data_IF_720773402173
#
_entry.id   IF_720773402173
#
_cell.length_a   1.000
_cell.length_b   1.000
_cell.length_c   1.000
_cell.angle_alpha   90.00
_cell.angle_beta   90.00
_cell.angle_gamma   90.00
#
_symmetry.space_group_name_H-M   'P 1'
#
loop_
_entity.id
_entity.type
_entity.pdbx_description
1 polymer ?
#
# COMPACT_ATOMS: atom_id res chain seq x y z
N UNK A 1 -7.72 25.29 -7.94
CA UNK A 1 -8.70 24.43 -7.79
C UNK A 1 -9.19 23.98 -6.62
N UNK A 2 -10.47 24.61 -6.91
CA UNK A 2 -11.47 24.46 -5.49
C UNK A 2 -11.23 22.49 -4.83
N UNK A 3 -11.07 22.36 -3.91
CA UNK A 3 -10.96 21.09 -3.23
C UNK A 3 -12.71 20.57 -3.45
N UNK A 4 -13.49 19.38 -4.29
CA UNK A 4 -14.75 19.02 -4.11
C UNK A 4 -15.02 18.91 -2.50
N UNK A 5 -15.88 19.74 -2.22
CA UNK A 5 -16.68 19.47 -0.82
C UNK A 5 -16.16 17.88 0.30
N UNK A 6 -15.64 18.01 1.14
CA UNK A 6 -15.14 16.98 1.90
C UNK A 6 -16.58 15.77 1.44
N UNK A 7 -16.13 14.55 0.94
CA UNK A 7 -17.18 13.23 0.85
C UNK A 7 -16.80 12.88 2.41
N UNK A 8 -17.54 12.77 3.57
CA UNK A 8 -17.47 12.27 4.59
C UNK A 8 -18.02 10.58 5.14
N UNK A 9 -17.94 10.11 3.96
CA UNK A 9 -17.79 8.70 4.11
C UNK A 9 -17.21 7.82 3.22
N UNK A 10 -16.41 6.91 3.67
CA UNK A 10 -15.49 6.39 2.22
C UNK A 10 -16.36 5.75 1.39
N UNK A 11 -15.95 5.40 0.19
CA UNK A 11 -16.22 4.78 -1.12
C UNK A 11 -16.00 3.63 -1.49
N UNK A 12 -16.53 2.68 -0.62
CA UNK A 12 -16.14 1.15 -0.20
C UNK A 12 -16.66 0.60 -1.37
N UNK A 13 -15.90 -0.46 -1.98
CA UNK A 13 -15.98 -1.59 -3.23
C UNK A 13 -17.13 -2.77 -2.35
N UNK A 14 -18.20 -3.21 -3.50
CA UNK A 14 -18.26 -4.28 -3.30
C UNK A 14 -17.05 -5.40 -2.50
N UNK A 15 -17.49 -6.39 -1.70
CA UNK A 15 -16.76 -7.43 -1.45
C UNK A 15 -16.77 -8.33 -2.43
N UNK A 16 -15.28 -9.16 -2.24
CA UNK A 16 -14.93 -9.64 -3.99
C UNK A 16 -15.27 -11.31 -3.71
N UNK A 17 -15.85 -11.85 -4.07
CA UNK A 17 -16.16 -13.22 -4.10
C UNK A 17 -15.21 -14.27 -4.27
N UNK A 18 -15.00 -15.33 -4.35
CA UNK A 18 -13.97 -15.93 -4.32
C UNK A 18 -13.87 -16.68 -6.13
N UNK A 19 -14.38 -16.54 -6.70
CA UNK A 19 -14.90 -16.86 -8.07
C UNK A 19 -14.86 -15.71 -8.85
N UNK A 20 -14.43 -14.52 -8.48
CA UNK A 20 -14.44 -13.18 -9.37
C UNK A 20 -13.55 -13.17 -10.26
N UNK A 21 -13.56 -12.25 -11.21
CA UNK A 21 -12.68 -12.03 -12.34
C UNK A 21 -11.94 -10.49 -11.59
N UNK A 22 -10.88 -10.76 -12.01
CA UNK A 22 -9.98 -9.89 -11.44
C UNK A 22 -9.06 -9.72 -12.11
N UNK A 23 -8.79 -7.85 -12.67
CA UNK A 23 -7.75 -7.37 -13.97
C UNK A 23 -6.65 -7.40 -12.87
N UNK A 24 -5.74 -8.11 -14.17
CA UNK A 24 -3.93 -7.87 -13.81
C UNK A 24 -3.37 -6.80 -14.88
N UNK A 25 -2.89 -5.75 -14.64
CA UNK A 25 -2.59 -4.24 -14.97
C UNK A 25 -1.14 -3.83 -14.52
N UNK A 26 -0.33 -2.89 -15.49
CA UNK A 26 0.67 -2.53 -15.30
C UNK A 26 0.68 -1.15 -14.94
N UNK A 27 0.71 -0.48 -13.66
CA UNK A 27 1.01 0.98 -13.75
C UNK A 27 1.92 1.67 -13.85
N UNK A 28 2.95 1.17 -13.74
CA UNK A 28 4.16 1.71 -13.35
C UNK A 28 5.50 1.06 -14.33
N UNK A 29 6.09 0.09 -13.84
CA UNK A 29 6.99 -0.51 -14.71
C UNK A 29 6.74 -1.78 -15.41
N UNK A 30 7.41 -1.72 -16.11
CA UNK A 30 6.75 -3.35 -16.96
C UNK A 30 7.46 -4.70 -16.43
N UNK A 31 6.30 -5.55 -16.14
CA UNK A 31 6.98 -6.81 -15.60
C UNK A 31 7.46 -7.92 -16.71
N UNK A 32 8.08 -9.11 -15.92
CA UNK A 32 8.67 -10.14 -16.75
C UNK A 32 7.77 -10.94 -16.85
N UNK A 33 7.11 -11.15 -18.00
CA UNK A 33 6.16 -11.93 -18.32
C UNK A 33 5.87 -13.38 -17.71
N UNK A 34 7.05 -14.19 -17.66
CA UNK A 34 6.87 -15.50 -16.79
C UNK A 34 6.52 -15.36 -15.18
N UNK A 35 6.71 -14.05 -14.72
CA UNK A 35 6.43 -13.81 -13.13
C UNK A 35 4.73 -13.74 -13.47
N UNK A 36 4.34 -12.96 -14.49
CA UNK A 36 2.95 -12.41 -14.58
C UNK A 36 2.22 -13.46 -14.81
N UNK A 37 2.82 -14.75 -15.49
CA UNK A 37 1.66 -15.76 -16.16
C UNK A 37 1.91 -16.97 -14.58
N UNK A 38 3.15 -16.71 -13.55
CA UNK A 38 3.20 -17.50 -12.90
C UNK A 38 2.39 -17.23 -11.50
N UNK A 39 2.49 -15.95 -11.22
CA UNK A 39 1.36 -15.44 -10.79
C UNK A 39 -0.43 -15.14 -10.70
N UNK A 40 -0.36 -15.00 -12.42
CA UNK A 40 -1.99 -15.51 -12.66
C UNK A 40 -2.45 -17.02 -12.63
N UNK A 41 -1.03 -17.82 -12.15
CA UNK A 41 -1.80 -19.27 -12.11
C UNK A 41 -1.85 -19.35 -10.58
N UNK A 42 -1.26 -18.84 -9.65
CA UNK A 42 -1.25 -18.84 -8.03
C UNK A 42 -2.73 -18.18 -7.96
N UNK A 43 -3.35 -16.65 -8.51
CA UNK A 43 -4.31 -16.52 -8.39
C UNK A 43 -5.58 -17.76 -8.81
N UNK A 44 -5.23 -18.03 -9.65
CA UNK A 44 -6.37 -19.30 -10.41
C UNK A 44 -6.23 -20.77 -9.68
N UNK A 45 -5.20 -20.57 -9.02
CA UNK A 45 -5.44 -21.75 -7.92
C UNK A 45 -5.72 -21.25 -6.58
N UNK A 46 -5.90 -20.09 -6.02
CA UNK A 46 -7.11 -19.31 -4.95
C UNK A 46 -8.22 -19.38 -5.45
N UNK A 47 -8.82 -19.73 -6.79
CA UNK A 47 -10.21 -19.43 -7.06
C UNK A 47 -10.44 -18.32 -7.91
N UNK A 48 -9.73 -17.30 -8.74
CA UNK A 48 -10.11 -15.94 -8.81
C UNK A 48 -9.93 -16.33 -10.37
N UNK A 49 -10.65 -15.64 -11.28
CA UNK A 49 -10.33 -15.30 -12.99
C UNK A 49 -9.40 -14.06 -12.98
N UNK A 50 -8.17 -14.38 -12.96
CA UNK A 50 -7.52 -13.47 -13.27
C UNK A 50 -7.71 -12.89 -15.31
N UNK A 51 -7.83 -11.97 -15.56
CA UNK A 51 -7.56 -11.23 -16.58
C UNK A 51 -6.82 -10.02 -16.83
N UNK A 52 -5.21 -10.32 -18.05
CA UNK A 52 -4.35 -9.38 -17.90
C UNK A 52 -5.39 -8.61 -18.84
N UNK A 53 -4.92 -7.27 -18.59
CA UNK A 53 -5.05 -5.97 -19.23
C UNK A 53 -4.47 -5.94 -21.00
N UNK A 54 -5.12 -5.50 -21.71
CA UNK A 54 -4.50 -5.49 -23.25
C UNK A 54 -2.58 -4.68 -22.89
N UNK A 55 -2.75 -4.13 -21.87
CA UNK A 55 -1.06 -3.03 -22.05
C UNK A 55 -0.21 -4.06 -20.93
N UNK A 56 -0.68 -5.15 -19.93
CA UNK A 56 -0.41 -5.33 -19.12
C UNK A 56 1.32 -5.71 -19.14
N UNK A 57 2.05 -6.33 -20.34
CA UNK A 57 2.99 -6.70 -21.03
C UNK A 57 3.75 -6.10 -21.56
N UNK A 58 3.50 -4.11 -21.95
CA UNK A 58 3.76 -3.18 -22.73
C UNK A 58 5.14 -3.00 -22.23
N UNK A 59 5.94 -2.61 -23.18
CA UNK A 59 7.41 -1.75 -22.70
C UNK A 59 7.18 -0.65 -23.66
N UNK A 60 7.66 0.48 -22.59
CA UNK A 60 7.79 1.72 -23.02
C UNK A 60 9.58 2.16 -23.21
N UNK A 61 9.79 3.52 -23.40
CA UNK A 61 11.45 4.06 -23.00
C UNK A 61 11.31 3.71 -21.45
N UNK A 62 12.86 3.33 -21.21
CA UNK A 62 13.71 3.09 -20.21
C UNK A 62 12.86 1.78 -19.57
N UNK A 63 12.24 1.92 -18.70
CA UNK A 63 11.56 1.06 -17.37
C UNK A 63 10.18 1.21 -17.26
N UNK A 64 9.45 1.86 -18.15
CA UNK A 64 7.95 2.18 -18.01
C UNK A 64 7.14 1.21 -18.78
N UNK A 65 5.94 0.52 -18.61
CA UNK A 65 5.17 -0.62 -19.01
C UNK A 65 4.13 0.33 -20.02
N UNK A 66 4.89 0.66 -20.90
CA UNK A 66 4.16 1.51 -22.26
C UNK A 66 4.17 2.96 -21.71
N UNK A 67 3.48 3.71 -22.20
CA UNK A 67 2.78 5.17 -22.65
C UNK A 67 2.41 5.48 -21.13
N UNK A 68 2.24 6.69 -20.77
CA UNK A 68 1.32 6.94 -19.61
C UNK A 68 -0.11 6.95 -20.00
N UNK A 69 -0.46 7.16 -21.35
CA UNK A 69 -1.87 7.00 -21.83
C UNK A 69 -1.98 5.61 -21.62
N UNK A 70 -1.07 4.34 -22.27
CA UNK A 70 -1.90 2.92 -22.42
C UNK A 70 -1.94 2.60 -20.74
N UNK A 71 -1.18 2.76 -19.64
CA UNK A 71 -1.29 2.67 -18.25
C UNK A 71 -2.73 3.15 -18.10
N UNK A 72 -2.89 4.06 -18.02
CA UNK A 72 -4.41 4.93 -18.00
C UNK A 72 -5.61 4.23 -18.37
N UNK A 73 -5.32 3.70 -20.14
CA UNK A 73 -6.73 3.12 -20.63
C UNK A 73 -6.46 1.87 -19.84
N UNK A 74 -5.47 1.33 -19.40
CA UNK A 74 -5.60 -0.25 -18.91
C UNK A 74 -6.41 0.00 -17.46
N UNK A 75 -5.84 0.77 -16.94
CA UNK A 75 -6.28 1.61 -15.36
C UNK A 75 -7.76 2.11 -15.50
N UNK A 76 -8.41 2.49 -16.57
CA UNK A 76 -9.57 3.10 -16.36
C UNK A 76 -10.45 2.16 -17.20
N UNK A 77 -10.22 1.21 -18.05
CA UNK A 77 -10.87 0.00 -18.75
C UNK A 77 -11.60 -0.61 -17.37
N UNK A 78 -10.28 -1.20 -16.54
CA UNK A 78 -10.54 -2.33 -15.57
C UNK A 78 -11.54 -1.74 -14.64
N UNK A 79 -11.48 -0.33 -14.20
CA UNK A 79 -12.44 0.35 -13.59
C UNK A 79 -13.49 0.22 -14.18
N UNK A 80 -13.96 0.33 -15.53
CA UNK A 80 -14.96 0.90 -16.41
C UNK A 80 -15.84 -0.59 -16.22
N UNK A 81 -15.09 -1.81 -16.47
CA UNK A 81 -15.71 -3.45 -16.73
C UNK A 81 -16.52 -3.65 -15.31
N UNK A 82 -17.59 -3.89 -15.38
CA UNK A 82 -18.69 -4.11 -14.82
C UNK A 82 -18.09 -5.77 -13.97
N UNK A 83 -17.57 -6.41 -15.27
CA UNK A 83 -17.23 -7.84 -14.88
C UNK A 83 -15.79 -8.02 -13.62
N UNK A 84 -14.83 -6.61 -13.87
CA UNK A 84 -13.93 -6.86 -13.04
C UNK A 84 -14.31 -6.36 -11.17
N UNK A 85 -14.01 -7.55 -10.37
CA UNK A 85 -14.50 -7.09 -8.84
C UNK A 85 -13.29 -6.92 -8.39
N UNK A 86 -11.97 -6.76 -8.72
CA UNK A 86 -10.97 -6.21 -7.92
C UNK A 86 -9.55 -5.90 -9.18
N UNK A 87 -8.52 -5.32 -9.02
CA UNK A 87 -7.53 -5.09 -9.49
C UNK A 87 -6.06 -5.35 -9.05
N UNK A 88 -5.57 -6.60 -9.50
CA UNK A 88 -3.79 -6.30 -9.30
C UNK A 88 -3.19 -6.06 -9.97
N UNK A 89 -2.20 -5.18 -9.38
CA UNK A 89 -1.23 -4.51 -10.09
C UNK A 89 -0.01 -5.76 -10.26
N UNK A 90 0.53 -5.56 -11.92
CA UNK A 90 1.76 -6.51 -11.80
C UNK A 90 2.77 -6.50 -11.48
N UNK A 91 3.51 -5.27 -10.73
CA UNK A 91 4.27 -4.86 -10.40
C UNK A 91 4.48 -3.48 -9.79
N UNK A 92 5.14 -2.98 -8.65
CA UNK A 92 5.55 -1.50 -9.09
C UNK A 92 7.04 -1.01 -10.25
N UNK A 93 7.71 -0.27 -9.02
CA UNK A 93 9.06 0.06 -9.64
C UNK A 93 8.96 1.22 -10.01
N UNK A 94 8.77 1.98 -10.79
CA UNK A 94 8.59 3.49 -11.51
C UNK A 94 7.37 3.66 -12.31
N UNK A 95 6.69 5.00 -12.27
CA UNK A 95 5.69 5.85 -13.08
C UNK A 95 4.44 5.85 -12.81
N UNK A 96 3.56 5.11 -11.62
CA UNK A 96 2.30 5.97 -11.27
C UNK A 96 2.10 6.98 -11.41
N UNK A 97 3.20 8.01 -10.73
CA UNK A 97 3.00 9.59 -10.11
C UNK A 97 2.62 9.92 -11.28
N UNK A 98 3.11 9.50 -12.81
CA UNK A 98 2.46 10.41 -14.33
C UNK A 98 1.33 10.13 -14.24
N UNK A 99 0.47 9.03 -13.15
CA UNK A 99 -0.86 9.05 -14.08
C UNK A 99 -1.70 9.86 -13.19
N UNK A 100 -1.26 10.46 -12.09
CA UNK A 100 -2.15 10.99 -11.16
C UNK A 100 -3.20 12.11 -11.75
N UNK A 101 -2.39 13.26 -12.69
CA UNK A 101 -2.99 13.96 -13.21
C UNK A 101 -4.07 13.71 -14.34
N UNK A 102 -3.69 12.24 -14.87
CA UNK A 102 -4.72 11.74 -16.15
C UNK A 102 -6.11 10.90 -15.38
N UNK A 103 -6.34 10.79 -14.74
CA UNK A 103 -6.97 9.63 -13.65
C UNK A 103 -8.40 10.13 -13.48
N UNK A 104 -9.69 9.65 -14.08
CA UNK A 104 -11.17 10.48 -14.32
C UNK A 104 -11.78 9.99 -13.02
N UNK A 105 -11.87 11.07 -12.03
CA UNK A 105 -12.25 10.91 -11.10
C UNK A 105 -13.49 10.66 -10.77
N UNK A 106 -14.87 11.14 -11.82
CA UNK A 106 -15.96 10.40 -11.95
C UNK A 106 -15.94 8.56 -12.06
N UNK A 107 -15.39 8.97 -13.16
CA UNK A 107 -14.97 7.20 -13.50
C UNK A 107 -14.81 6.19 -13.04
N UNK A 108 -13.69 6.39 -11.69
CA UNK A 108 -13.34 5.72 -10.60
C UNK A 108 -14.24 5.69 -9.33
N UNK A 109 -14.69 6.61 -9.01
CA UNK A 109 -15.84 7.13 -7.88
C UNK A 109 -17.26 6.29 -7.79
N UNK A 110 -17.34 6.41 -9.47
CA UNK A 110 -18.81 5.79 -9.63
C UNK A 110 -18.24 4.11 -9.86
N UNK A 111 -17.31 3.38 -9.85
CA UNK A 111 -16.80 2.51 -10.24
C UNK A 111 -15.98 1.56 -9.07
N UNK A 112 -15.81 2.07 -7.79
CA UNK A 112 -15.47 1.66 -7.10
C UNK A 112 -14.80 -0.28 -7.06
N UNK A 113 -13.22 -0.16 -6.95
CA UNK A 113 -12.88 -1.77 -6.86
C UNK A 113 -11.26 -1.76 -6.04
N UNK A 114 -11.25 -2.79 -4.96
CA UNK A 114 -10.50 -2.40 -4.71
C UNK A 114 -9.11 -3.19 -6.00
N UNK A 115 -8.26 -1.87 -5.24
CA UNK A 115 -6.82 -2.14 -6.19
C UNK A 115 -5.60 -2.37 -5.43
N UNK A 116 -4.96 -3.14 -5.55
CA UNK A 116 -3.78 -4.08 -5.26
C UNK A 116 -2.32 -3.99 -5.44
N UNK A 117 -1.69 -3.07 -4.63
CA UNK A 117 -0.34 -3.14 -5.07
C UNK A 117 0.46 -2.46 -3.57
N UNK A 118 1.67 -2.20 -3.73
CA UNK A 118 2.52 -1.40 -3.17
C UNK A 118 3.90 -0.63 -3.23
N UNK A 119 5.20 -0.20 -2.70
CA UNK A 119 6.24 0.81 -3.55
C UNK A 119 5.22 1.71 -4.56
N UNK A 120 6.01 1.89 -5.55
CA UNK A 120 5.42 3.37 -6.55
C UNK A 120 3.95 3.38 -6.77
N UNK A 121 2.93 2.19 -6.12
CA UNK A 121 1.81 2.12 -5.99
C UNK A 121 1.20 2.97 -5.11
N UNK A 122 1.99 3.15 -3.97
CA UNK A 122 1.86 4.06 -3.20
C UNK A 122 0.74 5.61 -3.43
N UNK A 123 1.68 6.47 -4.42
CA UNK A 123 1.04 7.30 -5.21
C UNK A 123 -0.43 6.91 -5.57
N UNK A 124 -0.96 5.88 -6.15
CA UNK A 124 -1.92 5.91 -6.68
C UNK A 124 -3.03 5.98 -5.12
N UNK A 125 -2.40 4.90 -4.49
CA UNK A 125 -2.97 5.11 -2.97
C UNK A 125 -3.96 5.89 -2.55
N UNK A 126 -2.52 6.85 -2.38
CA UNK A 126 -3.07 8.26 -1.51
C UNK A 126 -3.72 8.78 -2.45
N UNK A 127 -3.61 8.51 -3.78
CA UNK A 127 -4.53 9.54 -4.90
C UNK A 127 -5.71 9.00 -4.71
N UNK A 128 -6.15 7.73 -4.67
CA UNK A 128 -7.68 7.12 -4.14
C UNK A 128 -8.35 7.57 -2.98
N UNK A 129 -7.02 7.52 -1.92
CA UNK A 129 -7.69 8.30 -0.57
C UNK A 129 -8.36 9.40 -0.44
N UNK A 130 -7.21 10.40 -0.34
CA UNK A 130 -7.70 11.42 -0.74
C UNK A 130 -8.06 12.15 -1.81
N UNK A 131 -8.25 12.03 -2.85
CA UNK A 131 -8.96 12.51 -3.99
C UNK A 131 -10.67 11.97 -3.67
N UNK A 132 -11.07 10.76 -3.39
CA UNK A 132 -12.10 10.41 -3.49
C UNK A 132 -12.72 9.12 -2.56
N UNK A 133 -11.78 8.95 -1.34
CA UNK A 133 -11.80 8.47 -0.31
C UNK A 133 -12.34 6.73 -0.44
N UNK A 134 -11.88 6.63 -1.62
CA UNK A 134 -11.84 4.92 -1.75
C UNK A 134 -10.79 4.45 -1.09
N UNK A 135 -10.87 2.97 -0.24
CA UNK A 135 -9.94 2.51 0.39
C UNK A 135 -9.39 1.42 -0.82
N UNK A 136 -7.71 1.77 -0.19
CA UNK A 136 -6.57 1.08 -1.25
C UNK A 136 -5.81 0.12 -0.30
N UNK A 137 -5.96 -0.78 -0.90
CA UNK A 137 -5.05 -2.53 -0.55
C UNK A 137 -3.51 -2.61 -0.42
N UNK A 138 -3.09 -1.86 0.07
CA UNK A 138 -1.42 -2.39 -0.02
C UNK A 138 -1.08 -3.47 0.56
N UNK A 139 -1.07 -4.27 -0.44
CA UNK A 139 -0.48 -5.85 -0.60
C UNK A 139 -0.12 -5.97 -1.46
N UNK A 140 -0.23 -7.73 -1.33
CA UNK A 140 0.73 -8.47 -2.38
C UNK A 140 0.23 -8.31 -4.21
N UNK A 141 1.63 -8.06 -4.88
CA UNK A 141 1.31 -8.05 -6.62
C UNK A 141 1.36 -8.37 -6.94
N UNK A 142 1.53 -9.28 -8.33
CA UNK A 142 1.97 -10.25 -9.40
C UNK A 142 2.65 -11.06 -9.42
N UNK A 143 3.73 -9.81 -10.19
CA UNK A 143 5.37 -10.57 -9.51
C UNK A 143 6.23 -10.94 -9.26
N UNK A 144 6.29 -9.85 -7.64
CA UNK A 144 6.97 -10.41 -6.48
C UNK A 144 6.66 -11.07 -5.64
N UNK A 145 4.92 -10.67 -5.57
CA UNK A 145 4.15 -11.90 -4.86
C UNK A 145 3.78 -13.56 -4.83
N UNK A 146 2.70 -12.79 -5.84
CA UNK A 146 2.10 -14.08 -6.23
C UNK A 146 2.94 -15.07 -7.09
N UNK A 147 3.83 -14.77 -7.51
CA UNK A 147 4.97 -15.59 -8.28
C UNK A 147 5.82 -16.54 -7.30
N UNK A 148 5.92 -16.45 -6.22
CA UNK A 148 6.55 -16.85 -5.23
C UNK A 148 5.50 -17.85 -4.92
N UNK A 149 5.95 -18.81 -3.86
CA UNK A 149 5.22 -20.22 -3.21
C UNK A 149 5.10 -19.34 -1.34
N UNK A 150 5.78 -18.87 -0.91
CA UNK A 150 5.46 -18.04 0.21
C UNK A 150 5.29 -16.51 0.11
N UNK A 151 4.89 -15.95 -0.50
CA UNK A 151 5.06 -14.40 -0.80
C UNK A 151 3.75 -13.58 -0.82
N UNK A 152 2.47 -14.68 -0.34
CA UNK A 152 1.36 -13.74 -0.20
C UNK A 152 1.04 -14.52 1.46
N UNK A 153 0.33 -13.60 2.06
CA UNK A 153 0.07 -13.97 3.43
C UNK A 153 -2.06 -14.16 3.29
N UNK A 154 -1.94 -15.22 2.73
CA UNK A 154 -3.53 -15.26 2.24
C UNK A 154 -4.87 -15.32 3.57
N UNK A 155 -4.19 -15.41 5.20
CA UNK A 155 -5.83 -15.17 5.47
C UNK A 155 -6.12 -13.47 5.64
N UNK A 156 -5.02 -12.45 5.74
CA UNK A 156 -5.03 -11.37 5.00
C UNK A 156 -5.46 -10.46 4.07
N UNK A 157 -5.25 -11.43 2.61
CA UNK A 157 -5.87 -11.23 1.71
C UNK A 157 -7.51 -12.28 1.88
N UNK A 158 -7.52 -13.14 2.26
CA UNK A 158 -8.97 -13.32 2.30
C UNK A 158 -10.04 -12.40 3.27
N UNK A 159 -9.41 -11.69 4.39
CA UNK A 159 -10.08 -11.06 5.06
C UNK A 159 -10.67 -9.41 4.92
N UNK A 160 -9.79 -9.18 3.49
CA UNK A 160 -9.26 -7.83 3.41
C UNK A 160 -10.91 -7.74 2.07
N UNK A 161 -10.24 -8.61 1.25
CA UNK A 161 -11.36 -8.87 0.57
C UNK A 161 -13.11 -9.37 0.69
N UNK A 162 -12.65 -9.94 2.06
CA UNK A 162 -14.57 -10.20 2.30
C UNK A 162 -14.73 -9.08 2.93
N UNK A 163 -14.02 -8.07 3.24
CA UNK A 163 -14.82 -7.24 4.57
C UNK A 163 -14.50 -7.69 6.08
N UNK A 164 -13.58 -8.56 6.43
CA UNK A 164 -13.91 -8.98 7.43
C UNK A 164 -12.45 -8.53 8.46
N UNK A 165 -12.86 -7.93 9.79
CA UNK A 165 -11.89 -7.26 10.60
C UNK A 165 -10.96 -8.72 10.56
N UNK A 166 -9.73 -8.36 10.84
CA UNK A 166 -8.36 -9.06 11.11
C UNK A 166 -7.49 -8.19 12.43
N UNK A 167 -6.74 -8.76 12.65
CA UNK A 167 -5.52 -8.59 13.82
C UNK A 167 -4.73 -9.16 13.32
N UNK A 168 -3.06 -8.51 12.76
CA UNK A 168 -1.42 -8.88 12.76
C UNK A 168 -0.78 -8.70 14.26
N UNK A 169 -0.16 -9.49 14.34
CA UNK A 169 0.50 -9.65 15.38
C UNK A 169 1.94 -10.08 15.41
N UNK A 170 2.92 -10.55 15.87
CA UNK A 170 4.59 -11.18 16.11
C UNK A 170 4.43 -12.20 15.06
N UNK A 171 3.24 -12.64 14.57
CA UNK A 171 3.18 -14.16 13.71
C UNK A 171 3.54 -13.39 12.40
N UNK A 172 3.09 -12.40 12.25
CA UNK A 172 3.38 -11.29 11.20
C UNK A 172 4.67 -10.44 11.33
N UNK A 173 5.06 -10.54 11.61
CA UNK A 173 6.48 -9.58 12.44
C UNK A 173 6.71 -8.62 13.56
N UNK A 174 5.02 -8.49 13.39
CA UNK A 174 5.28 -7.05 14.37
C UNK A 174 5.63 -7.39 15.81
N UNK A 175 6.63 -6.14 15.92
CA UNK A 175 7.21 -5.84 17.70
C UNK A 175 6.98 -4.46 18.04
N UNK A 176 6.91 -3.97 19.09
CA UNK A 176 7.55 -2.77 19.93
C UNK A 176 8.60 -2.16 19.54
N UNK A 177 8.87 -0.48 19.27
CA UNK A 177 9.81 -0.48 19.66
C UNK A 177 9.50 0.86 20.40
N UNK A 178 8.12 1.63 20.96
CA UNK A 178 8.07 2.51 21.51
C UNK A 178 6.19 1.66 21.94
N UNK A 179 6.44 2.04 23.48
CA UNK A 179 5.18 1.64 24.21
C UNK A 179 3.87 2.30 23.92
N UNK A 180 2.70 1.87 23.95
CA UNK A 180 1.27 3.07 23.81
C UNK A 180 0.38 2.10 23.16
N UNK A 181 -0.62 3.00 23.22
CA UNK A 181 -2.21 2.55 22.57
C UNK A 181 -2.66 3.69 21.74
N UNK A 182 -2.91 3.60 20.50
CA UNK A 182 -3.58 4.33 19.11
C UNK A 182 -4.84 3.93 18.43
N UNK A 183 -5.75 4.89 18.15
CA UNK A 183 -6.23 4.44 17.05
C UNK A 183 -6.55 5.71 16.30
N UNK A 184 -6.87 5.20 14.51
CA UNK A 184 -6.78 6.37 14.26
C UNK A 184 -7.00 5.67 12.41
N UNK A 185 -7.07 6.09 11.64
CA UNK A 185 -7.71 5.54 9.95
C UNK A 185 -5.82 5.44 9.82
N UNK A 186 -5.88 3.62 9.00
CA UNK A 186 -4.73 4.05 8.69
C UNK A 186 -4.39 4.14 7.30
N UNK A 187 -3.24 4.66 7.06
CA UNK A 187 -2.67 5.57 6.27
C UNK A 187 -1.25 5.17 5.86
N UNK A 188 -0.59 5.39 4.30
CA UNK A 188 0.86 5.33 3.84
C UNK A 188 1.59 4.82 3.03
N UNK A 189 2.29 4.24 3.48
CA UNK A 189 3.03 2.93 2.21
C UNK A 189 4.51 3.48 1.96
N UNK A 190 5.25 3.11 1.32
CA UNK A 190 6.76 3.16 0.84
C UNK A 190 6.67 4.97 1.00
N UNK A 191 8.02 4.88 2.60
CA UNK A 191 7.98 6.28 2.81
C UNK A 191 8.88 7.34 1.43
N UNK A 192 9.45 6.43 0.80
CA UNK A 192 10.37 7.47 -0.49
C UNK A 192 9.65 7.40 -1.46
N UNK A 193 8.45 6.72 -1.50
CA UNK A 193 7.33 7.68 -2.38
C UNK A 193 6.20 8.95 -1.77
N UNK A 194 6.05 8.78 -0.48
CA UNK A 194 5.64 9.79 0.29
C UNK A 194 6.54 10.67 0.44
N UNK A 195 7.92 10.63 0.70
CA UNK A 195 8.36 11.79 0.09
C UNK A 195 8.33 12.74 -1.07
N UNK A 196 8.56 11.62 -1.81
CA UNK A 196 8.60 12.25 -3.38
C UNK A 196 7.08 13.22 -3.48
N UNK A 197 5.75 13.28 -2.99
CA UNK A 197 4.87 13.51 -3.06
C UNK A 197 4.62 15.01 -2.65
N UNK A 198 5.57 15.34 -1.77
CA UNK A 198 5.81 16.64 -0.97
C UNK A 198 6.25 17.71 -1.82
N UNK A 199 4.98 19.12 -1.16
CA UNK A 199 4.78 19.96 -2.64
C UNK A 199 4.42 19.72 -3.88
N UNK A 200 4.32 18.78 -4.09
CA UNK A 200 2.96 18.51 -5.14
C UNK A 200 1.63 18.67 -4.52
N UNK A 201 0.53 18.76 -5.94
CA UNK A 201 -0.83 18.42 -5.64
C UNK A 201 -1.25 17.44 -4.99
N UNK A 202 -0.75 16.57 -4.88
CA UNK A 202 -0.75 15.06 -4.01
C UNK A 202 -0.45 14.83 -2.78
N UNK A 203 -0.11 15.80 -2.11
CA UNK A 203 1.01 15.82 -1.32
C UNK A 203 0.02 14.76 0.03
N UNK A 204 0.39 13.94 0.66
CA UNK A 204 0.03 13.18 1.57
C UNK A 204 -0.44 13.79 3.17
N UNK A 205 -2.37 13.47 3.33
CA UNK A 205 -2.57 13.94 3.96
C UNK A 205 -2.89 12.83 5.44
N UNK A 206 -1.67 13.12 6.08
CA UNK A 206 -1.67 12.36 7.36
C UNK A 206 -2.03 12.73 9.19
N UNK A 207 -2.60 13.92 9.11
CA UNK A 207 -2.81 14.42 10.46
C UNK A 207 -4.15 13.70 10.96
N UNK A 208 -4.15 13.03 12.00
CA UNK A 208 -4.88 11.97 12.72
C UNK A 208 -4.75 10.82 12.02
N UNK A 209 -3.99 10.21 11.34
CA UNK A 209 -3.97 8.98 11.37
C UNK A 209 -2.55 8.41 11.40
N UNK A 210 -3.03 7.16 11.70
CA UNK A 210 -1.96 5.89 12.25
C UNK A 210 -1.32 5.67 11.17
N UNK A 211 -0.41 5.94 11.06
CA UNK A 211 0.88 6.39 9.99
C UNK A 211 1.58 4.86 9.53
N UNK A 212 1.41 3.83 8.55
CA UNK A 212 2.52 2.84 8.10
C UNK A 212 3.48 3.48 7.28
N UNK A 213 4.73 3.01 7.15
CA UNK A 213 5.72 3.28 6.49
C UNK A 213 6.52 2.05 6.33
N UNK A 214 6.95 1.68 4.81
CA UNK A 214 7.85 1.01 4.83
C UNK A 214 8.89 1.33 3.49
N UNK A 215 9.95 1.10 3.50
CA UNK A 215 10.47 1.07 2.29
C UNK A 215 11.97 -0.19 2.01
N UNK A 216 12.53 -0.30 1.14
CA UNK A 216 13.45 -1.42 0.87
C UNK A 216 14.76 -0.95 0.51
N UNK A 217 15.98 -1.34 0.77
CA UNK A 217 17.46 -0.93 0.40
C UNK A 217 17.85 0.71 0.85
N UNK A 218 17.02 1.21 1.57
CA UNK A 218 17.29 2.51 2.33
C UNK A 218 18.08 2.74 3.33
N UNK A 219 19.22 3.30 3.37
CA UNK A 219 20.28 3.06 4.31
C UNK A 219 19.47 3.89 5.87
N UNK A 220 19.95 3.83 6.68
CA UNK A 220 19.48 4.47 7.95
C UNK A 220 19.61 5.97 8.00
N UNK A 221 20.15 6.31 7.29
CA UNK A 221 20.58 7.77 7.21
C UNK A 221 19.62 8.23 6.04
N UNK A 222 19.56 7.34 5.03
CA UNK A 222 18.56 8.09 4.37
C UNK A 222 16.76 8.43 4.43
N UNK A 223 16.54 6.86 5.60
CA UNK A 223 15.39 6.96 6.21
C UNK A 223 14.88 8.52 7.37
N UNK A 224 16.13 8.48 8.23
CA UNK A 224 16.30 9.38 8.89
C UNK A 224 15.72 10.65 8.43
N UNK A 225 16.88 10.78 7.26
CA UNK A 225 16.62 12.25 6.19
C UNK A 225 14.96 12.53 5.44
N UNK A 226 14.34 11.20 5.33
CA UNK A 226 13.49 11.14 4.81
C UNK A 226 11.72 11.29 5.78
N UNK A 227 12.18 10.74 7.06
CA UNK A 227 11.34 11.08 8.85
C UNK A 227 11.88 12.63 8.82
N UNK A 228 13.34 13.40 8.66
CA UNK A 228 13.28 14.65 8.61
C UNK A 228 12.15 15.60 7.37
N UNK A 229 12.29 15.13 6.70
CA UNK A 229 11.45 15.89 6.15
C UNK A 229 10.29 16.06 5.54
N UNK A 230 9.63 14.96 6.24
CA UNK A 230 8.21 14.20 6.58
C UNK A 230 7.76 15.40 7.95
N UNK A 231 8.63 15.86 9.14
CA UNK A 231 8.17 16.14 10.10
C UNK A 231 8.35 17.87 9.80
N UNK A 232 9.32 18.58 9.03
CA UNK A 232 9.66 19.97 8.30
C UNK A 232 8.37 20.01 7.76
N UNK A 233 7.74 19.22 6.97
CA UNK A 233 6.53 19.35 5.62
C UNK A 233 5.14 19.57 6.95
N UNK A 234 5.45 18.97 8.15
CA UNK A 234 4.14 19.39 8.92
C UNK A 234 3.29 17.52 8.80
N UNK A 235 4.04 16.84 8.33
CA UNK A 235 3.21 14.94 7.93
C UNK A 235 3.29 14.91 9.62
N UNK A 236 4.40 14.71 10.44
CA UNK A 236 4.11 14.16 11.39
C UNK A 236 3.01 14.79 12.56
N UNK A 237 2.47 15.75 12.40
CA UNK A 237 1.76 16.53 13.12
C UNK A 237 0.51 15.52 13.39
N UNK A 238 0.06 15.70 14.42
CA UNK A 238 -1.25 15.26 15.13
C UNK A 238 -1.36 13.49 14.64
N UNK A 239 -0.20 12.67 14.19
CA UNK A 239 -0.11 11.50 14.13
C UNK A 239 0.00 10.62 15.17
N UNK A 240 -1.21 9.86 15.56
CA UNK A 240 -1.61 9.06 17.30
C UNK A 240 -0.44 8.03 17.21
N UNK A 241 -0.17 7.43 16.17
CA UNK A 241 0.67 6.21 16.36
C UNK A 241 1.56 5.82 14.92
N UNK A 242 2.60 5.05 14.86
CA UNK A 242 3.77 4.87 13.77
C UNK A 242 3.81 3.38 13.79
N UNK A 243 3.79 2.64 12.86
CA UNK A 243 3.64 1.20 11.94
C UNK A 243 5.32 1.44 11.37
N UNK A 244 6.37 0.77 11.46
CA UNK A 244 7.16 0.27 10.68
C UNK A 244 7.19 -1.05 9.75
N UNK A 245 7.08 -1.20 8.47
CA UNK A 245 7.33 -2.12 7.88
C UNK A 245 8.28 -3.35 8.22
N UNK A 246 8.76 -4.61 7.32
CA UNK A 246 10.11 -5.03 7.40
C UNK A 246 11.31 -4.25 7.48
N UNK A 247 11.02 -2.97 6.53
CA UNK A 247 11.99 -2.39 6.05
C UNK A 247 13.23 -3.21 5.44
N UNK A 248 12.89 -4.11 4.62
CA UNK A 248 13.60 -4.85 3.75
C UNK A 248 15.26 -4.14 3.06
N UNK A 249 15.97 -4.72 3.55
CA UNK A 249 17.95 -4.35 3.36
C UNK A 249 18.38 -3.05 3.47
N UNK A 250 17.32 -2.44 4.90
CA UNK A 250 17.35 -0.83 4.70
C UNK A 250 18.49 -0.48 6.39
N UNK A 251 19.44 -1.73 5.75
CA UNK A 251 20.66 -2.00 7.05
C UNK A 251 22.49 -0.74 5.96
N UNK A 252 23.04 -0.58 7.22
CA UNK A 252 24.01 0.08 6.53
C UNK A 252 25.15 -0.97 6.18
N UNK A 253 26.03 -1.31 5.09
CA UNK A 253 27.01 -2.51 5.49
C UNK A 253 27.92 -2.39 6.50
N UNK A 254 28.55 -3.04 6.94
CA UNK A 254 29.28 -3.00 7.92
C UNK A 254 29.11 -2.42 9.74
N UNK A 255 27.58 -1.94 9.69
CA UNK A 255 26.78 -1.35 10.73
C UNK A 255 26.22 -2.21 11.60
N UNK A 256 25.94 -1.65 12.79
CA UNK A 256 25.43 -2.34 14.04
C UNK A 256 24.02 -3.08 13.22
N UNK A 257 23.02 -4.39 13.48
CA UNK A 257 21.98 -4.79 13.29
C UNK A 257 20.78 -4.16 13.54
N UNK A 258 20.80 -3.56 14.57
CA UNK A 258 20.61 -2.25 15.72
C UNK A 258 20.49 -1.24 15.10
N UNK A 259 21.13 -0.39 13.94
CA UNK A 259 21.29 0.84 13.89
C UNK A 259 19.99 1.81 13.06
N UNK A 260 18.84 0.73 11.99
CA UNK A 260 17.93 1.46 11.75
C UNK A 260 16.87 1.96 13.34
N UNK A 261 16.84 0.97 13.81
CA UNK A 261 16.11 1.29 15.21
C UNK A 261 16.40 2.08 15.88
N UNK A 262 18.26 2.44 16.63
CA UNK A 262 18.60 3.35 16.86
C UNK A 262 17.79 4.80 16.27
N UNK A 263 18.31 4.59 15.25
CA UNK A 263 17.70 6.12 14.28
C UNK A 263 16.44 6.55 14.37
N UNK A 264 15.70 5.19 14.65
CA UNK A 264 14.14 5.49 14.54
C UNK A 264 13.99 5.93 16.27
N UNK A 265 14.04 5.33 16.92
CA UNK A 265 14.29 5.92 18.65
C UNK A 265 14.69 7.37 18.73
N UNK A 266 15.50 7.65 18.27
CA UNK A 266 16.39 8.80 18.38
C UNK A 266 15.91 9.60 17.79
N UNK A 267 15.16 9.42 16.32
CA UNK A 267 14.56 10.56 15.52
C UNK A 267 13.24 10.94 16.44
N UNK A 268 12.39 9.88 16.86
CA UNK A 268 11.07 9.62 17.82
C UNK A 268 11.50 10.22 19.32
N UNK A 269 12.28 10.74 19.83
CA UNK A 269 12.63 10.85 21.12
C UNK A 269 11.58 11.59 21.84
N UNK A 270 10.81 12.62 21.46
CA UNK A 270 9.87 13.54 21.79
C UNK A 270 8.75 13.04 21.17
N UNK A 271 8.27 11.83 20.40
CA UNK A 271 6.79 11.33 20.43
C UNK A 271 6.53 10.76 21.48
N UNK A 272 5.16 11.10 21.90
CA UNK A 272 3.92 10.34 22.76
C UNK A 272 3.74 9.34 22.52
N UNK A 273 3.50 9.25 20.94
CA UNK A 273 2.63 7.70 20.33
C UNK A 273 2.84 6.47 20.51
N UNK A 274 2.68 5.22 20.36
CA UNK A 274 2.98 4.25 20.14
C UNK A 274 3.86 4.01 18.89
N UNK A 275 4.94 3.51 18.87
CA UNK A 275 5.75 3.20 17.14
C UNK A 275 5.98 1.63 17.49
N UNK A 276 5.65 1.07 16.59
CA UNK A 276 5.63 -0.54 16.22
C UNK A 276 6.85 -0.80 15.10
N UNK A 277 7.25 -2.22 14.79
CA UNK A 277 8.55 -2.50 13.48
C UNK A 277 7.82 -3.43 13.13
N UNK A 278 8.63 -3.76 12.02
CA UNK A 278 8.56 -5.00 11.47
C UNK A 278 7.77 -6.17 10.67
N UNK A 279 6.74 -5.31 10.29
CA UNK A 279 5.17 -5.61 10.11
C UNK A 279 5.50 -6.02 8.36
N UNK A 280 4.93 -7.27 8.11
CA UNK A 280 5.32 -7.67 6.46
C UNK A 280 4.63 -7.43 6.07
N UNK A 281 4.14 -6.14 5.09
CA UNK A 281 3.70 -5.77 4.76
C UNK A 281 4.33 -5.03 3.31
N UNK A 282 4.04 -4.59 2.26
CA UNK A 282 5.10 -4.04 1.17
C UNK A 282 6.36 -4.66 0.65
N UNK A 283 7.47 -4.14 0.56
CA UNK A 283 8.47 -4.77 0.38
C UNK A 283 9.28 -5.88 1.60
N UNK A 284 9.50 -7.25 1.48
CA UNK A 284 9.13 -8.56 2.32
C UNK A 284 10.09 -9.46 1.80
N UNK A 285 10.35 -10.04 2.70
CA UNK A 285 11.11 -11.29 2.69
C UNK A 285 10.03 -12.54 2.48
N UNK A 286 8.92 -12.69 2.92
CA UNK A 286 7.89 -13.44 2.83
C UNK A 286 6.75 -13.15 3.36
N UNK A 287 5.51 -13.82 2.72
CA UNK A 287 4.65 -13.65 3.30
C UNK A 287 4.16 -12.55 3.39
N UNK A 288 3.94 -11.38 1.95
CA UNK A 288 3.25 -10.21 2.13
C UNK A 288 2.13 -10.09 2.89
N UNK A 289 2.26 -8.89 3.55
CA UNK A 289 0.72 -9.25 4.26
C UNK A 289 -0.64 -7.43 3.78
N UNK A 290 -1.52 -8.15 3.64
CA UNK A 290 -2.16 -7.08 2.80
C UNK A 290 -2.67 -5.84 4.51
N UNK A 291 -2.69 -4.82 3.64
CA UNK A 291 -3.68 -3.75 4.77
C UNK A 291 -4.50 -3.03 4.31
N UNK A 292 -5.26 -2.52 4.87
CA UNK A 292 -5.87 -2.06 4.07
C UNK A 292 -6.00 -0.40 4.55
N UNK A 293 -5.96 0.66 3.40
CA UNK A 293 -5.42 2.00 3.68
C UNK A 293 -7.00 2.61 3.88
N UNK A 294 -7.26 4.12 5.01
CA UNK A 294 -8.24 4.48 4.95
C UNK A 294 -9.77 4.17 5.49
N UNK A 295 -9.18 2.88 6.36
CA UNK A 295 -10.14 2.01 7.49
C UNK A 295 -9.78 2.31 8.98
N UNK A 296 -10.59 2.25 9.83
CA UNK A 296 -10.07 2.26 11.04
C UNK A 296 -9.14 0.67 11.64
N UNK A 297 -8.50 1.78 12.29
CA UNK A 297 -7.25 0.74 13.17
C UNK A 297 -6.72 1.05 14.58
N UNK A 298 -6.64 -0.27 14.99
CA UNK A 298 -6.14 0.33 16.61
C UNK A 298 -4.87 -0.59 16.68
N UNK A 299 -3.64 0.15 17.01
CA UNK A 299 -2.67 -0.30 17.16
C UNK A 299 -2.24 0.06 18.62
N UNK A 300 -1.64 -1.44 19.17
CA UNK A 300 -1.48 -1.85 20.56
C UNK A 300 0.01 -2.21 20.68
N UNK A 301 0.42 -1.16 21.10
CA UNK A 301 2.46 -1.71 20.87
C UNK A 301 2.46 -1.64 22.57
N UNK A 302 1.79 -2.40 23.54
CA UNK A 302 2.65 -2.80 24.74
C UNK A 302 3.12 -4.81 24.32
N UNK A 303 2.51 -5.26 25.74
CA UNK A 303 3.49 -6.85 25.65
C UNK A 303 2.14 -7.48 24.66
N UNK A 304 2.67 -8.31 23.63
CA UNK A 304 1.81 -8.78 22.51
C UNK A 304 1.60 -7.87 21.52
N UNK A 305 2.19 -6.92 21.18
CA UNK A 305 2.16 -6.08 19.79
C UNK A 305 1.19 -6.58 18.86
N UNK A 306 -0.12 -5.99 18.57
CA UNK A 306 -0.99 -6.25 17.93
C UNK A 306 -1.40 -4.55 16.85
N UNK A 307 -1.70 -5.37 15.75
CA UNK A 307 -2.48 -4.16 14.61
C UNK A 307 -3.82 -4.50 14.44
N UNK A 308 -4.84 -4.28 15.27
CA UNK A 308 -6.39 -4.47 14.25
C UNK A 308 -6.79 -3.65 13.45
N UNK A 309 -7.73 -4.12 12.19
CA UNK A 309 -8.13 -3.41 11.24
C UNK A 309 -9.65 -3.42 11.79
N UNK A 310 -10.20 -2.95 11.96
CA UNK A 310 -11.63 -2.79 13.05
C UNK A 310 -12.82 -2.24 11.99
N UNK A 311 -12.31 -1.99 10.95
CA UNK A 311 -13.69 -1.75 10.09
C UNK A 311 -12.95 -2.04 8.25
N UNK A 312 -14.14 -2.56 8.20
CA UNK A 312 -14.30 -3.16 6.56
C UNK A 312 -13.68 -2.19 5.24
N UNK A 313 -13.01 -2.27 4.60
CA UNK A 313 -12.57 -1.67 3.21
C UNK A 313 -13.05 -1.59 2.30
N UNK A 314 -14.21 -3.12 2.15
CA UNK A 314 -15.32 -3.79 1.34
C UNK A 314 -17.22 -3.38 2.28
N UNK A 315 -17.40 -3.21 0.94
CA UNK A 315 -18.82 -3.25 1.87
C UNK A 315 -19.76 -4.67 1.52
N UNK A 316 -20.30 -5.03 2.60
CA UNK A 316 -20.60 -6.86 2.51
C UNK A 316 -22.03 -6.84 1.69
#
# INVERSE_FOLDING_TARGET
MERPGKVTALLKSPAVPQDACVAVLSPASAPMAERVESGMQALRALGYTPQPTEFVLARGPLFFAGSPQMRLDDLHGAFADEEIRAIFSSRGGYGSNYLLEGLDLDLLAANPKPLFGFSDLTALHLWLLDQIQMPAFHGPMISPDFSRADGVHLASLRAALAGQPYTLGAAEGLRVLHTGQAKGVLYGGCLSILTALLGTPWEPQTEGKLLFLEDVNAKPYQIDRMLWQLREAGKLDGVPGMIFGEMLDCAQPGGSATLLEEVLLHFFEDFDGPIAIGLRSGHVSRQNVTLTFGVEAELNAEKGTTLKLTEAAVAR
#
